data_IF_102673226339
#
_entry.id   IF_102673226339
#
_cell.length_a   1.000
_cell.length_b   1.000
_cell.length_c   1.000
_cell.angle_alpha   90.00
_cell.angle_beta   90.00
_cell.angle_gamma   90.00
#
_symmetry.space_group_name_H-M   'P 1'
#
loop_
_entity.id
_entity.type
_entity.pdbx_description
1 polymer ?
#
# COMPACT_ATOMS: atom_id res chain seq x y z
N UNK A 1 16.46 8.39 26.57
CA UNK A 1 16.57 7.16 25.57
C UNK A 1 14.82 7.27 24.81
N UNK A 2 14.04 7.34 25.50
CA UNK A 2 12.68 7.12 24.96
C UNK A 2 11.60 8.43 24.94
N UNK A 3 12.30 9.25 25.61
CA UNK A 3 11.81 10.62 24.79
C UNK A 3 12.46 10.88 23.55
N UNK A 4 13.93 10.89 23.18
CA UNK A 4 14.47 10.93 21.67
C UNK A 4 13.79 9.83 20.88
N UNK A 5 13.27 8.95 21.32
CA UNK A 5 12.68 7.89 19.98
C UNK A 5 11.15 8.67 19.93
N UNK A 6 10.57 9.27 21.00
CA UNK A 6 9.22 9.60 20.97
C UNK A 6 9.63 10.68 19.83
N UNK A 7 10.59 12.14 20.09
CA UNK A 7 10.85 12.75 18.92
C UNK A 7 10.88 12.31 17.43
N UNK A 8 11.48 11.40 17.25
CA UNK A 8 11.70 10.66 15.44
C UNK A 8 10.27 10.07 15.26
N UNK A 9 9.63 9.55 16.22
CA UNK A 9 8.73 8.89 15.63
C UNK A 9 7.20 9.57 15.43
N UNK A 10 7.16 10.82 15.76
CA UNK A 10 6.43 12.20 15.53
C UNK A 10 6.18 12.26 14.33
N UNK A 11 7.29 12.66 13.71
CA UNK A 11 7.40 13.07 12.34
C UNK A 11 6.52 12.27 11.42
N UNK A 12 7.04 10.85 11.75
CA UNK A 12 7.06 9.72 10.92
C UNK A 12 5.38 9.12 10.86
N UNK A 13 4.84 9.45 12.08
CA UNK A 13 3.48 8.88 12.12
C UNK A 13 2.49 9.77 11.13
N UNK A 14 2.82 11.38 11.67
CA UNK A 14 2.51 12.35 10.30
C UNK A 14 2.50 12.28 9.60
N UNK A 15 3.59 12.04 8.79
CA UNK A 15 3.89 11.76 7.82
C UNK A 15 3.15 10.38 6.77
N UNK A 16 3.20 9.31 7.69
CA UNK A 16 2.21 7.85 7.85
C UNK A 16 0.62 8.11 7.84
N UNK A 17 0.00 9.20 8.26
CA UNK A 17 -1.47 9.40 8.95
C UNK A 17 -1.70 9.82 7.22
N UNK A 18 -1.02 11.28 7.21
CA UNK A 18 -1.43 11.78 5.54
C UNK A 18 -0.90 10.85 4.58
N UNK A 19 0.16 9.85 4.05
CA UNK A 19 -0.05 8.89 3.47
C UNK A 19 -1.37 8.14 2.98
N UNK A 20 -1.76 7.47 4.47
CA UNK A 20 -2.68 6.83 4.41
C UNK A 20 -3.92 7.11 4.12
N UNK A 21 -4.35 8.67 3.91
CA UNK A 21 -5.27 9.79 4.20
C UNK A 21 -5.51 9.47 2.29
N UNK A 22 -4.36 10.35 1.73
CA UNK A 22 -3.93 10.10 0.37
C UNK A 22 -4.27 8.92 -0.31
N UNK A 23 -3.69 7.68 0.07
CA UNK A 23 -3.81 6.69 -0.17
C UNK A 23 -5.14 5.68 -0.31
N UNK A 24 -5.73 6.11 0.64
CA UNK A 24 -7.11 5.59 0.93
C UNK A 24 -8.28 6.16 -0.39
N UNK A 25 -8.28 7.79 -0.52
CA UNK A 25 -9.14 8.26 -1.32
C UNK A 25 -8.48 8.21 -2.47
N UNK A 26 -7.39 8.20 -2.91
CA UNK A 26 -7.09 7.37 -4.23
C UNK A 26 -7.60 6.29 -4.95
N UNK A 27 -7.33 5.15 -3.89
CA UNK A 27 -7.81 4.04 -3.46
C UNK A 27 -9.37 3.87 -4.02
N UNK A 28 -10.04 4.21 -3.54
CA UNK A 28 -11.49 5.01 -3.18
C UNK A 28 -11.61 5.29 -4.94
N UNK A 29 -11.16 6.27 -5.15
CA UNK A 29 -11.61 7.01 -6.72
C UNK A 29 -10.87 5.84 -7.79
N UNK A 30 -9.74 5.16 -7.73
CA UNK A 30 -9.50 4.02 -8.28
C UNK A 30 -10.16 2.98 -8.67
N UNK A 31 -11.07 2.18 -7.23
CA UNK A 31 -11.73 1.76 -7.45
C UNK A 31 -13.00 2.22 -8.28
N UNK A 32 -13.86 3.07 -8.15
CA UNK A 32 -14.83 3.56 -9.15
C UNK A 32 -14.44 3.87 -10.46
N UNK A 33 -13.10 4.09 -10.49
CA UNK A 33 -13.13 4.30 -12.74
C UNK A 33 -12.86 2.96 -12.59
N UNK A 34 -12.35 2.17 -12.27
CA UNK A 34 -12.17 0.43 -12.27
C UNK A 34 -13.53 0.16 -12.96
N UNK A 35 -14.33 0.10 -11.52
CA UNK A 35 -15.76 -0.13 -11.94
C UNK A 35 -16.34 0.28 -13.20
N UNK A 36 -16.58 1.56 -13.12
CA UNK A 36 -17.15 2.27 -14.56
C UNK A 36 -16.14 1.38 -15.99
N UNK A 37 -15.52 1.15 -15.92
CA UNK A 37 -14.34 0.93 -17.07
C UNK A 37 -14.77 -0.71 -17.31
N UNK A 38 -15.32 -1.11 -16.64
CA UNK A 38 -15.20 -2.49 -16.69
C UNK A 38 -17.02 -2.67 -17.30
N UNK A 39 -17.98 -2.16 -16.16
CA UNK A 39 -18.95 -1.84 -17.20
C UNK A 39 -19.43 -1.05 -18.64
N UNK A 40 -18.38 -0.51 -18.64
CA UNK A 40 -18.52 0.18 -19.82
C UNK A 40 -17.79 -1.07 -20.87
N UNK A 41 -16.81 -1.75 -20.53
CA UNK A 41 -16.52 -3.00 -21.60
C UNK A 41 -17.30 -4.46 -21.48
N UNK A 42 -18.14 -4.87 -20.64
CA UNK A 42 -19.23 -5.35 -20.43
C UNK A 42 -20.42 -5.22 -22.09
N UNK A 43 -20.59 -3.76 -21.52
CA UNK A 43 -21.43 -2.99 -22.38
C UNK A 43 -21.09 -3.26 -23.54
N UNK A 44 -20.20 -2.73 -24.37
CA UNK A 44 -19.90 -2.95 -25.46
C UNK A 44 -19.42 -4.17 -26.32
N UNK A 45 -18.94 -4.79 -24.95
CA UNK A 45 -18.74 -6.29 -26.05
C UNK A 45 -20.15 -7.47 -25.91
N UNK A 46 -21.16 -7.46 -24.70
CA UNK A 46 -22.38 -8.20 -25.12
C UNK A 46 -23.08 -7.25 -25.83
N UNK A 47 -23.27 -5.81 -25.66
CA UNK A 47 -24.68 -5.16 -25.92
C UNK A 47 -24.03 -4.77 -27.29
N UNK A 48 -23.00 -4.56 -27.17
CA UNK A 48 -22.81 -4.12 -29.23
C UNK A 48 -21.79 -4.74 -29.87
N UNK A 49 -21.48 -5.72 -29.06
CA UNK A 49 -21.20 -6.72 -30.19
C UNK A 49 -19.71 -6.31 -30.45
N UNK A 50 -18.86 -5.56 -29.66
CA UNK A 50 -17.40 -4.77 -30.47
C UNK A 50 -16.67 -4.52 -29.17
N UNK A 51 -15.81 -5.60 -28.86
CA UNK A 51 -14.59 -5.21 -27.72
C UNK A 51 -14.02 -4.41 -27.88
N UNK A 52 -13.65 -3.71 -26.81
CA UNK A 52 -12.79 -2.49 -26.76
C UNK A 52 -11.36 -3.19 -26.21
N UNK A 53 -9.73 -3.24 -26.49
CA UNK A 53 -8.72 -3.35 -26.27
C UNK A 53 -8.44 -2.88 -25.39
N UNK A 54 -8.74 -1.76 -24.67
CA UNK A 54 -7.80 -0.76 -23.96
C UNK A 54 -8.90 -0.92 -22.15
N UNK A 55 -9.67 -1.33 -22.05
CA UNK A 55 -10.29 -1.61 -20.35
C UNK A 55 -9.72 -2.35 -19.84
N UNK A 56 -9.34 -3.64 -20.23
CA UNK A 56 -8.73 -4.83 -19.25
C UNK A 56 -7.19 -4.20 -19.25
N UNK A 57 -6.78 -3.42 -19.57
CA UNK A 57 -5.35 -2.94 -19.81
C UNK A 57 -5.55 -1.50 -18.64
N UNK A 58 -6.19 -0.78 -18.64
CA UNK A 58 -6.65 0.09 -17.73
C UNK A 58 -7.18 -0.17 -16.91
N UNK A 59 -8.13 -1.38 -16.37
CA UNK A 59 -8.51 -1.98 -15.35
C UNK A 59 -7.43 -2.52 -14.31
N UNK A 60 -6.30 -3.38 -14.90
CA UNK A 60 -4.71 -3.61 -14.76
C UNK A 60 -4.02 -2.71 -13.72
N UNK A 61 -3.90 -1.49 -14.63
CA UNK A 61 -3.24 -0.16 -14.34
C UNK A 61 -4.04 0.24 -12.93
N UNK A 62 -5.45 0.48 -12.72
CA UNK A 62 -6.05 0.94 -11.52
C UNK A 62 -5.59 0.18 -10.12
N UNK A 63 -5.90 -1.55 -10.80
CA UNK A 63 -5.34 -2.63 -9.60
C UNK A 63 -4.24 -2.16 -9.26
N UNK A 64 -3.28 -2.18 -9.77
CA UNK A 64 -1.85 -2.11 -9.60
C UNK A 64 -1.91 -0.76 -8.68
N UNK A 65 -2.06 0.78 -9.14
CA UNK A 65 -2.23 1.40 -8.00
C UNK A 65 -2.91 1.22 -6.43
N UNK A 66 -4.10 0.76 -6.24
CA UNK A 66 -4.81 0.16 -5.48
C UNK A 66 -3.97 -0.49 -4.56
N UNK A 67 -3.35 -1.29 -5.25
CA UNK A 67 -2.23 -2.60 -4.34
C UNK A 67 -1.63 -1.57 -3.87
N UNK A 68 -0.74 -0.92 -4.27
CA UNK A 68 0.56 -0.30 -4.27
C UNK A 68 0.36 0.98 -2.74
N UNK A 69 -0.85 1.35 -2.97
CA UNK A 69 -1.43 2.21 -2.31
C UNK A 69 -1.62 1.99 -0.93
N UNK A 70 -2.67 0.74 -1.08
CA UNK A 70 -3.42 -0.04 0.34
C UNK A 70 -2.38 -0.95 0.91
N UNK A 71 -1.32 -1.46 0.86
CA UNK A 71 -0.72 -2.48 0.88
C UNK A 71 0.00 -1.51 2.19
N UNK A 72 0.54 -1.02 2.43
CA UNK A 72 1.24 0.13 3.80
C UNK A 72 -0.06 0.31 4.69
N UNK A 73 -1.48 1.06 4.16
CA UNK A 73 -2.29 0.90 5.17
C UNK A 73 -2.49 -0.20 5.75
N UNK A 74 -2.86 -1.17 5.13
CA UNK A 74 -2.85 -2.46 5.75
C UNK A 74 -1.79 -3.32 6.45
N UNK A 75 -0.77 -3.00 5.91
CA UNK A 75 0.12 -3.52 7.50
C UNK A 75 0.44 -2.38 8.54
N UNK A 76 0.17 -1.11 8.49
CA UNK A 76 -0.15 -0.28 9.30
C UNK A 76 -1.40 -0.90 10.44
N UNK A 77 -2.28 -1.13 9.89
CA UNK A 77 -3.50 -1.60 10.41
C UNK A 77 -3.56 -2.55 11.69
N UNK A 78 -2.20 -3.58 11.50
CA UNK A 78 -1.99 -4.92 11.67
C UNK A 78 -3.01 -5.98 10.35
N UNK A 79 -2.53 -5.85 9.35
CA UNK A 79 -2.46 -6.82 8.72
C UNK A 79 -1.79 -7.98 8.94
N UNK A 80 -0.94 -8.38 10.06
CA UNK A 80 -0.68 -9.63 10.49
C UNK A 80 -1.00 -10.09 11.61
N UNK A 81 -2.10 -9.52 11.89
CA UNK A 81 -2.95 -9.99 12.66
C UNK A 81 -3.09 -11.81 12.90
N UNK A 82 -2.89 -12.74 11.56
CA UNK A 82 -3.22 -13.63 11.81
C UNK A 82 -1.69 -14.01 12.45
N UNK A 83 -0.25 -13.45 12.11
CA UNK A 83 0.78 -13.79 12.97
C UNK A 83 0.91 -13.59 14.49
N UNK A 84 0.06 -12.41 15.24
CA UNK A 84 -0.14 -12.01 16.31
C UNK A 84 -0.94 -13.46 16.95
N UNK A 85 -2.16 -13.25 16.66
CA UNK A 85 -2.76 -14.68 17.31
C UNK A 85 -1.75 -15.85 17.44
N UNK A 86 -1.01 -16.27 16.11
CA UNK A 86 -0.28 -17.39 16.79
C UNK A 86 0.98 -17.23 17.77
N UNK A 87 1.41 -16.00 17.91
CA UNK A 87 1.98 -15.14 18.78
C UNK A 87 1.70 -15.10 20.45
N UNK A 88 0.37 -14.85 20.04
CA UNK A 88 -0.51 -14.93 21.84
C UNK A 88 -0.06 -15.98 22.84
N UNK A 89 0.05 -17.04 22.27
CA UNK A 89 0.26 -18.63 22.81
C UNK A 89 1.86 -18.38 23.20
N UNK A 90 2.51 -17.14 23.11
CA UNK A 90 4.04 -17.27 23.02
C UNK A 90 3.84 -16.57 24.80
N UNK A 91 4.86 -16.80 26.06
CA UNK A 91 5.03 -15.95 27.14
C UNK A 91 5.95 -14.44 26.19
N UNK A 92 5.05 -13.40 27.53
CA UNK A 92 5.54 -12.38 27.04
C UNK A 92 6.60 -12.12 26.40
N UNK A 93 7.96 -12.73 27.07
CA UNK A 93 8.96 -11.53 26.35
C UNK A 93 9.89 -12.42 24.83
N UNK A 94 9.11 -13.67 25.08
CA UNK A 94 9.04 -14.26 23.42
C UNK A 94 9.02 -13.51 22.52
N UNK A 95 7.50 -13.49 22.76
CA UNK A 95 6.24 -12.61 21.31
C UNK A 95 6.81 -11.10 21.36
N UNK A 96 7.70 -10.37 22.22
CA UNK A 96 8.28 -9.57 21.68
C UNK A 96 9.41 -9.86 21.04
N UNK A 97 10.66 -10.48 21.09
CA UNK A 97 11.47 -10.80 20.64
C UNK A 97 11.22 -11.51 19.27
N UNK A 98 10.15 -12.14 19.03
CA UNK A 98 10.11 -13.09 17.48
C UNK A 98 9.30 -12.13 17.07
N UNK A 99 8.41 -10.95 17.32
CA UNK A 99 7.71 -9.52 16.76
C UNK A 99 8.74 -9.04 15.99
N UNK A 100 9.89 -8.22 17.29
CA UNK A 100 10.87 -7.95 16.22
C UNK A 100 11.57 -8.23 15.36
N UNK A 101 12.32 -9.41 15.31
CA UNK A 101 12.88 -9.90 14.75
C UNK A 101 12.20 -10.26 13.18
N UNK A 102 10.48 -10.56 12.91
CA UNK A 102 9.57 -10.84 12.09
C UNK A 102 9.56 -9.46 11.53
N UNK A 103 9.72 -8.18 11.97
CA UNK A 103 9.63 -6.88 11.57
C UNK A 103 11.55 -6.47 10.82
N UNK A 104 12.53 -6.75 11.38
CA UNK A 104 13.43 -6.77 10.97
C UNK A 104 13.73 -7.43 9.33
N UNK A 105 12.94 -9.21 9.59
CA UNK A 105 13.16 -9.98 8.10
C UNK A 105 12.32 -8.86 7.25
N UNK A 106 11.38 -8.49 7.61
CA UNK A 106 10.52 -7.47 6.74
C UNK A 106 11.14 -6.35 6.16
N UNK A 107 11.83 -5.73 7.19
CA UNK A 107 12.52 -4.73 6.43
C UNK A 107 13.73 -4.68 5.60
N UNK A 108 14.43 -6.08 6.08
CA UNK A 108 15.50 -6.63 4.74
C UNK A 108 14.50 -7.20 3.31
N UNK A 109 13.77 -7.98 3.30
CA UNK A 109 13.08 -7.79 2.01
C UNK A 109 12.68 -6.78 1.25
N UNK A 110 12.25 -6.02 2.00
CA UNK A 110 11.54 -4.64 1.59
C UNK A 110 12.48 -3.49 0.64
N UNK A 111 13.84 -3.54 1.61
CA UNK A 111 15.22 -2.97 0.83
C UNK A 111 15.21 -3.39 -0.01
N UNK A 112 15.49 -4.96 -0.20
CA UNK A 112 15.77 -5.88 -1.47
C UNK A 112 14.36 -5.32 -2.77
N UNK A 113 13.29 -5.26 -1.72
CA UNK A 113 12.21 -4.77 -3.24
C UNK A 113 12.40 -3.71 -3.67
N UNK A 114 12.94 -2.64 -3.13
CA UNK A 114 12.73 -1.23 -3.84
C UNK A 114 14.34 -1.51 -4.93
N UNK A 115 15.50 -1.97 -4.63
CA UNK A 115 16.44 -2.40 -5.53
C UNK A 115 15.73 -2.79 -6.78
N UNK A 116 15.07 -4.06 -6.51
CA UNK A 116 14.29 -4.59 -7.63
C UNK A 116 13.25 -3.98 -8.29
N UNK A 117 12.52 -3.13 -7.99
CA UNK A 117 11.34 -2.10 -8.08
C UNK A 117 12.12 -1.36 -9.26
N UNK A 118 13.19 -0.40 -8.39
CA UNK A 118 13.23 0.80 -9.34
C UNK A 118 14.53 0.27 -10.85
N UNK A 119 14.87 -1.01 -11.10
CA UNK A 119 15.22 -2.23 -12.33
C UNK A 119 14.26 -1.82 -13.21
N UNK A 120 12.68 -2.26 -12.27
CA UNK A 120 11.75 -3.07 -12.85
C UNK A 120 10.82 -1.17 -13.50
N UNK A 121 11.24 -0.05 -12.75
CA UNK A 121 10.66 1.12 -13.14
C UNK A 121 11.57 1.31 -14.65
N UNK A 122 12.87 1.12 -14.45
CA UNK A 122 13.92 1.91 -15.53
C UNK A 122 13.49 0.82 -16.87
N UNK A 123 13.56 -0.45 -16.68
CA UNK A 123 12.81 -1.29 -17.39
C UNK A 123 11.71 -0.93 -18.06
N UNK A 124 10.93 -0.52 -17.54
CA UNK A 124 9.57 -0.48 -18.31
C UNK A 124 9.66 1.17 -18.91
N UNK A 125 10.40 2.24 -18.41
CA UNK A 125 10.78 3.30 -19.28
C UNK A 125 10.63 2.63 -21.45
N UNK A 126 11.59 1.41 -21.48
CA UNK A 126 11.62 0.89 -22.91
C UNK A 126 10.62 0.18 -23.36
N UNK A 127 9.41 -0.20 -22.39
CA UNK A 127 7.97 -0.97 -23.17
C UNK A 127 6.92 0.36 -22.91
N UNK A 128 6.16 0.55 -24.12
CA UNK A 128 5.08 0.93 -23.86
C UNK A 128 3.74 0.24 -23.78
N UNK A 129 2.83 0.31 -23.37
CA UNK A 129 1.03 -0.20 -23.41
C UNK A 129 1.31 -0.48 -25.06
N UNK A 130 -0.08 -1.57 -24.97
CA UNK A 130 0.19 -2.14 -26.41
C UNK A 130 -1.43 -1.54 -26.58
N UNK A 131 -2.14 -1.12 -25.84
CA UNK A 131 -3.92 -0.74 -26.04
C UNK A 131 -4.17 0.90 -25.16
N UNK A 132 -3.57 0.73 -24.20
CA UNK A 132 -3.77 2.34 -23.34
C UNK A 132 -3.09 3.14 -24.41
N UNK A 133 -3.55 3.86 -25.25
CA UNK A 133 -3.38 5.12 -25.91
C UNK A 133 -4.73 5.78 -25.45
N UNK A 134 -3.77 7.51 -25.17
CA UNK A 134 -4.58 8.56 -24.85
C UNK A 134 -4.98 8.76 -26.50
N UNK A 135 -6.05 9.22 -26.90
CA UNK A 135 -6.60 9.91 -28.24
C UNK A 135 -6.48 11.44 -28.05
N UNK A 136 -5.43 11.68 -27.85
CA UNK A 136 -5.26 13.66 -28.37
C UNK A 136 -5.02 13.78 -29.90
N UNK A 137 -5.40 12.78 -30.57
CA UNK A 137 -6.23 13.30 -32.01
C UNK A 137 -6.99 14.20 -31.81
N UNK A 138 -8.28 13.94 -31.20
CA UNK A 138 -9.21 15.77 -30.51
C UNK A 138 -8.70 17.01 -30.63
N UNK A 139 -6.92 17.01 -30.10
CA UNK A 139 -6.12 18.00 -29.86
C UNK A 139 -5.03 18.73 -30.80
N UNK A 140 -5.07 17.61 -32.02
CA UNK A 140 -4.26 17.44 -33.16
C UNK A 140 -2.84 17.20 -32.57
N UNK A 141 -2.39 16.94 -31.43
CA UNK A 141 -1.26 15.96 -31.19
C UNK A 141 -1.68 15.01 -31.35
N UNK A 142 -0.38 14.45 -31.38
CA UNK A 142 -0.14 12.55 -31.54
C UNK A 142 -0.75 11.99 -30.59
N UNK A 143 -1.55 10.63 -30.77
CA UNK A 143 -1.59 9.62 -29.55
C UNK A 143 -0.13 8.99 -28.56
N UNK A 144 -0.66 9.48 -27.39
CA UNK A 144 0.47 9.32 -26.18
C UNK A 144 0.27 7.57 -25.97
N UNK A 145 1.16 7.31 -26.05
CA UNK A 145 0.80 5.60 -25.47
C UNK A 145 1.61 6.02 -24.23
N UNK A 146 1.06 5.24 -23.05
CA UNK A 146 1.33 4.91 -21.75
C UNK A 146 2.75 4.01 -21.38
N UNK A 147 3.24 4.55 -21.08
CA UNK A 147 4.51 3.53 -20.72
C UNK A 147 4.48 2.69 -19.82
N UNK A 148 4.77 1.65 -19.17
CA UNK A 148 4.73 0.61 -18.85
C UNK A 148 5.30 0.93 -16.96
N UNK A 149 6.44 2.28 -17.39
CA UNK A 149 7.30 2.46 -15.82
C UNK A 149 6.02 2.94 -15.01
N UNK A 150 4.54 3.15 -15.56
CA UNK A 150 3.63 3.70 -14.41
C UNK A 150 3.05 2.57 -13.73
N UNK A 151 3.16 2.02 -14.37
CA UNK A 151 2.25 0.53 -13.97
C UNK A 151 3.76 0.08 -12.54
N UNK A 152 4.49 -0.57 -13.00
CA UNK A 152 5.82 -0.27 -11.86
C UNK A 152 6.11 0.53 -10.68
N UNK A 153 5.76 1.90 -11.19
CA UNK A 153 5.61 2.88 -10.07
C UNK A 153 5.42 2.50 -8.84
N UNK A 154 3.56 2.21 -9.15
CA UNK A 154 3.21 1.89 -8.54
C UNK A 154 2.95 1.51 -6.96
N UNK A 155 3.82 -0.21 -7.73
CA UNK A 155 4.15 -1.01 -6.56
C UNK A 155 5.41 -0.73 -5.97
N UNK A 156 6.39 0.43 -6.60
CA UNK A 156 7.85 0.74 -6.03
C UNK A 156 7.55 1.83 -5.52
N UNK A 157 6.12 2.71 -5.64
CA UNK A 157 5.89 4.03 -4.47
C UNK A 157 5.42 3.01 -3.19
N UNK A 158 4.27 1.97 -3.56
CA UNK A 158 3.78 1.02 -2.47
C UNK A 158 5.02 0.58 -1.51
N UNK A 159 5.85 0.06 -2.15
CA UNK A 159 7.32 -0.66 -1.39
C UNK A 159 8.28 0.33 -0.43
N UNK A 160 7.87 1.70 -0.98
CA UNK A 160 8.27 2.96 -0.22
C UNK A 160 7.95 3.09 0.64
N UNK A 161 6.87 3.46 1.08
CA UNK A 161 5.49 3.76 2.10
C UNK A 161 5.20 2.28 3.06
N UNK A 162 6.00 1.27 2.51
CA UNK A 162 5.66 0.26 3.64
C UNK A 162 7.15 -0.22 4.57
N UNK A 163 8.62 0.72 3.78
CA UNK A 163 9.06 0.90 4.70
C UNK A 163 9.21 1.83 5.63
N UNK A 164 8.68 3.10 5.28
CA UNK A 164 8.27 4.28 6.24
C UNK A 164 7.55 3.72 7.51
N UNK A 165 5.97 3.07 6.83
CA UNK A 165 5.79 1.88 7.95
C UNK A 165 6.35 1.15 8.80
N UNK A 166 6.95 -0.06 8.41
CA UNK A 166 8.12 -0.68 9.05
C UNK A 166 8.70 -0.08 10.12
N UNK A 167 9.51 0.57 9.51
CA UNK A 167 10.53 1.76 10.48
C UNK A 167 9.30 1.93 11.80
N UNK A 168 7.93 2.47 11.14
CA UNK A 168 7.33 3.19 12.45
C UNK A 168 7.14 2.19 13.30
N UNK A 169 6.60 0.89 13.03
CA UNK A 169 6.56 -0.30 13.95
C UNK A 169 7.09 -0.85 14.51
N UNK A 170 8.79 -0.74 13.98
CA UNK A 170 9.94 -1.15 14.63
C UNK A 170 9.90 -0.55 16.22
N UNK A 171 10.06 1.10 15.25
CA UNK A 171 10.15 1.90 16.90
C UNK A 171 9.19 1.92 17.48
N UNK A 172 7.73 1.51 17.27
CA UNK A 172 6.73 1.39 18.05
C UNK A 172 6.91 -0.02 19.24
N UNK A 173 7.06 -0.89 18.73
CA UNK A 173 7.74 -2.43 19.31
C UNK A 173 8.85 -2.26 20.08
N UNK A 174 10.09 -1.18 19.90
CA UNK A 174 11.06 -0.58 20.55
C UNK A 174 10.96 -0.20 21.98
N UNK A 175 9.64 1.10 21.97
CA UNK A 175 9.21 1.35 23.00
C UNK A 175 8.40 1.37 23.66
N UNK A 176 7.80 0.15 23.41
CA UNK A 176 6.59 -0.82 24.05
C UNK A 176 7.40 -1.56 24.66
N UNK A 177 8.60 -1.78 24.23
CA UNK A 177 9.84 -3.30 24.77
C UNK A 177 10.14 -2.17 26.34
N UNK A 178 10.50 -1.31 26.43
CA UNK A 178 11.08 -0.37 27.38
C UNK A 178 9.81 0.39 27.94
N UNK A 179 8.71 -0.08 28.04
CA UNK A 179 7.61 -0.04 29.03
C UNK A 179 6.93 1.27 28.47
N UNK A 180 7.39 2.42 27.34
CA UNK A 180 6.86 3.52 27.07
C UNK A 180 5.45 3.81 26.06
N UNK A 181 4.82 2.20 25.59
CA UNK A 181 3.77 2.12 25.43
C UNK A 181 2.43 3.25 25.05
N UNK A 182 2.31 3.18 26.45
CA UNK A 182 1.20 4.06 27.34
C UNK A 182 1.36 5.62 26.23
N UNK A 183 2.82 6.23 26.10
CA UNK A 183 2.70 7.68 25.01
C UNK A 183 2.90 7.37 23.80
N UNK A 184 2.24 6.70 23.13
CA UNK A 184 2.41 6.04 22.00
C UNK A 184 0.65 6.55 21.47
N UNK A 185 0.87 7.50 20.31
CA UNK A 185 -0.42 7.62 19.69
C UNK A 185 -1.21 6.17 19.14
N UNK A 186 -2.71 6.26 19.11
CA UNK A 186 -2.83 5.04 18.85
C UNK A 186 -3.39 5.51 16.65
N UNK A 187 -3.23 4.34 16.38
CA UNK A 187 -2.86 3.95 14.92
C UNK A 187 -4.19 4.64 14.37
N UNK A 188 -4.73 5.23 13.58
CA UNK A 188 -6.10 5.58 13.02
C UNK A 188 -6.69 4.29 12.40
N UNK A 189 -7.75 3.64 13.01
CA UNK A 189 -8.23 2.74 12.03
C UNK A 189 -8.48 1.43 12.73
N UNK A 190 -7.31 1.72 13.45
CA UNK A 190 -7.88 0.30 15.25
C UNK A 190 -8.48 1.12 16.30
N UNK A 191 -9.80 0.95 15.55
CA UNK A 191 -10.89 1.30 17.16
C UNK A 191 -10.91 0.23 17.75
N UNK A 192 -11.10 0.17 19.25
CA UNK A 192 -10.52 -0.90 19.91
C UNK A 192 -12.63 -1.44 20.60
N UNK A 193 -13.78 -0.32 19.73
CA UNK A 193 -14.54 -0.88 19.28
C UNK A 193 -15.13 -1.60 18.73
N UNK A 194 -14.40 -2.64 18.08
CA UNK A 194 -14.90 -3.70 17.27
C UNK A 194 -15.09 -4.92 18.19
N UNK A 195 -14.37 -4.78 19.70
CA UNK A 195 -14.26 -6.29 20.18
C UNK A 195 -15.06 -6.16 21.34
N UNK A 196 -15.76 -4.71 21.87
CA UNK A 196 -16.60 -4.58 22.30
C UNK A 196 -17.59 -4.86 22.37
N UNK A 197 -18.33 -4.68 21.04
CA UNK A 197 -19.60 -4.47 20.04
C UNK A 197 -19.90 -6.21 19.71
N UNK A 198 -19.06 -7.05 19.99
CA UNK A 198 -19.02 -8.48 19.99
C UNK A 198 -19.54 -9.19 20.99
N UNK A 199 -18.83 -8.54 22.09
CA UNK A 199 -18.85 -9.05 23.67
C UNK A 199 -20.08 -8.91 24.70
N UNK A 200 -21.50 -8.51 23.98
CA UNK A 200 -22.22 -7.78 24.82
C UNK A 200 -23.44 -7.97 23.60
#
# INVERSE_FOLDING_TARGET
MIDVMLMVIRPLQWVNDIAGRIGRALSVFAIAVMVIVILTQVFFRYVLNNALPWPDEAARFMMLWLTGLMAPVAMRQGGMVAITSVLESFPRPLFKLVSLLLLFISLTVLIVGVQLGWKHVNSGWLFSSSSLKIPMSIVGLKSFKIKLAWMYMSLFTGICLMILVNVELILRSLITSLGGGHRLRQVPGISGDSLESEAA
#
